data_IF_078244667923
#
_entry.id   IF_078244667923
#
_cell.length_a   1.000
_cell.length_b   1.000
_cell.length_c   1.000
_cell.angle_alpha   90.00
_cell.angle_beta   90.00
_cell.angle_gamma   90.00
#
_symmetry.space_group_name_H-M   'P 1'
#
loop_
_entity.id
_entity.type
_entity.pdbx_description
1 polymer ?
#
# COMPACT_ATOMS: atom_id res chain seq x y z
N UNK A 1 -1.77 17.76 55.36
CA UNK A 1 -1.21 18.05 53.67
C UNK A 1 -2.05 16.72 52.89
N UNK A 2 -3.14 16.61 52.75
CA UNK A 2 -4.12 15.68 52.47
C UNK A 2 -3.74 15.92 50.85
N UNK A 3 -3.30 15.11 49.91
CA UNK A 3 -3.26 15.76 48.21
C UNK A 3 -4.32 14.41 48.41
N UNK A 4 -5.73 15.44 47.39
CA UNK A 4 -6.77 14.56 46.73
C UNK A 4 -7.29 14.73 45.26
N UNK A 5 -6.62 14.51 44.46
CA UNK A 5 -6.87 15.39 43.07
C UNK A 5 -7.57 14.36 42.27
N UNK A 6 -9.00 14.74 42.44
CA UNK A 6 -10.06 13.89 41.83
C UNK A 6 -10.01 14.93 40.53
N UNK A 7 -10.25 14.59 39.15
CA UNK A 7 -10.37 14.95 38.30
C UNK A 7 -10.75 13.94 37.25
N UNK A 8 -12.26 14.05 36.90
CA UNK A 8 -13.62 13.52 36.16
C UNK A 8 -13.63 14.84 35.69
N UNK A 9 -14.10 14.49 34.27
CA UNK A 9 -14.91 14.10 33.63
C UNK A 9 -14.55 14.62 31.70
N UNK A 10 -15.25 13.51 30.77
CA UNK A 10 -15.41 14.07 29.59
C UNK A 10 -16.47 14.99 29.41
N UNK A 11 -15.85 15.93 28.83
CA UNK A 11 -16.94 17.02 28.37
C UNK A 11 -16.52 16.95 26.51
N UNK A 12 -17.83 16.42 26.20
CA UNK A 12 -18.07 16.09 24.56
C UNK A 12 -18.81 17.41 23.94
N UNK A 13 -18.36 18.51 23.69
CA UNK A 13 -19.58 18.87 22.32
C UNK A 13 -18.84 20.05 21.72
N UNK A 14 -18.71 20.23 20.39
CA UNK A 14 -18.37 20.87 19.48
C UNK A 14 -17.14 21.48 18.55
N UNK A 15 -16.63 20.76 17.47
CA UNK A 15 -16.93 20.63 16.69
C UNK A 15 -16.69 22.42 16.00
N UNK A 16 -15.00 22.72 15.65
CA UNK A 16 -14.93 23.07 14.46
C UNK A 16 -13.38 23.30 14.54
N UNK A 17 -12.56 22.78 14.98
CA UNK A 17 -11.39 22.35 14.85
C UNK A 17 -11.08 22.95 12.72
N UNK A 18 -11.41 24.27 12.20
CA UNK A 18 -11.23 24.73 11.15
C UNK A 18 -10.20 23.49 10.72
N UNK A 19 -10.18 22.37 9.61
CA UNK A 19 -9.10 21.60 8.82
C UNK A 19 -8.77 22.87 8.32
N UNK A 20 -7.01 22.85 8.79
CA UNK A 20 -6.38 24.25 8.24
C UNK A 20 -6.65 23.99 7.22
N UNK A 21 -6.58 24.72 5.92
CA UNK A 21 -6.15 24.03 4.87
C UNK A 21 -4.77 23.74 4.04
N UNK A 22 -4.75 22.29 4.13
CA UNK A 22 -3.79 21.27 3.90
C UNK A 22 -3.26 20.16 4.68
N UNK A 23 -4.03 20.12 6.15
CA UNK A 23 -4.55 19.14 6.80
C UNK A 23 -5.60 17.73 6.64
N UNK A 24 -4.92 16.72 5.90
CA UNK A 24 -6.06 15.85 6.20
C UNK A 24 -5.46 14.72 7.19
N UNK A 25 -6.75 14.52 7.64
CA UNK A 25 -6.43 13.10 8.98
C UNK A 25 -5.99 11.76 8.11
N UNK A 26 -5.27 11.30 8.82
CA UNK A 26 -4.90 10.12 8.26
C UNK A 26 -6.29 8.69 7.76
N UNK A 27 -6.88 8.90 8.27
CA UNK A 27 -8.15 8.12 7.90
C UNK A 27 -9.26 8.84 6.99
N UNK A 28 -8.68 9.98 6.39
CA UNK A 28 -9.15 10.12 5.19
C UNK A 28 -8.61 10.28 3.82
N UNK A 29 -7.31 9.62 4.17
CA UNK A 29 -6.26 8.83 3.51
C UNK A 29 -6.52 7.14 3.10
N UNK A 30 -7.24 6.89 4.08
CA UNK A 30 -7.75 5.04 3.63
C UNK A 30 -8.71 4.65 2.69
N UNK A 31 -8.80 5.96 2.00
CA UNK A 31 -9.73 5.82 0.76
C UNK A 31 -9.20 6.03 -0.35
N UNK A 32 -9.30 5.06 -1.44
CA UNK A 32 -8.71 5.21 -2.86
C UNK A 32 -6.93 5.37 -3.10
N UNK A 33 -6.32 4.56 -2.94
CA UNK A 33 -5.20 3.81 -3.83
C UNK A 33 -5.80 3.54 -5.40
N UNK A 34 -5.93 3.90 -6.33
CA UNK A 34 -6.13 3.12 -7.16
C UNK A 34 -4.73 2.82 -7.99
N UNK A 35 -4.52 0.84 -6.83
CA UNK A 35 -3.38 0.46 -6.86
C UNK A 35 -3.21 -0.51 -6.22
N UNK A 36 -2.00 -1.24 -5.91
CA UNK A 36 -2.20 -2.41 -4.92
C UNK A 36 -2.01 -2.24 -3.27
N UNK A 37 -2.71 -2.41 -2.71
CA UNK A 37 -2.14 -2.26 -1.11
C UNK A 37 -1.34 -3.75 -0.83
N UNK A 38 -0.21 -3.52 -0.41
CA UNK A 38 0.58 -4.32 -0.30
C UNK A 38 0.27 -5.33 1.25
N UNK A 39 -0.22 -5.26 2.41
CA UNK A 39 -0.81 -5.46 3.66
C UNK A 39 -1.86 -6.35 2.61
N UNK A 40 -2.88 -6.16 2.31
CA UNK A 40 -3.84 -7.43 1.49
C UNK A 40 -3.37 -8.10 0.30
N UNK A 41 -2.21 -7.68 -0.22
CA UNK A 41 -1.44 -8.87 -0.79
C UNK A 41 -0.63 -9.96 0.23
N UNK A 42 -0.61 -9.59 1.34
CA UNK A 42 0.35 -10.21 2.17
C UNK A 42 -0.90 -11.52 2.87
N UNK A 43 -2.16 -11.24 2.86
CA UNK A 43 -2.91 -11.80 3.38
C UNK A 43 -3.08 -12.91 2.01
N UNK A 44 -3.08 -12.72 1.36
CA UNK A 44 -3.23 -13.58 -0.39
C UNK A 44 -2.03 -14.70 -0.77
N UNK A 45 -1.08 -14.48 -0.37
CA UNK A 45 0.29 -15.04 -0.66
C UNK A 45 0.70 -16.06 -0.21
N UNK A 46 0.81 -17.28 -0.48
CA UNK A 46 1.10 -18.38 0.03
C UNK A 46 2.71 -18.55 0.25
N UNK A 47 3.37 -17.83 -0.04
CA UNK A 47 5.14 -17.34 -0.12
C UNK A 47 5.79 -19.06 0.20
N UNK A 48 5.76 -19.65 -0.82
CA UNK A 48 6.29 -21.58 -1.09
C UNK A 48 7.41 -20.67 -1.63
N UNK A 49 8.23 -21.49 -1.48
CA UNK A 49 9.54 -21.45 -2.41
C UNK A 49 9.73 -22.26 -3.39
N UNK A 50 9.00 -22.48 -4.32
CA UNK A 50 9.88 -23.60 -5.19
C UNK A 50 10.59 -23.26 -6.09
N UNK A 51 11.40 -24.30 -7.04
CA UNK A 51 12.32 -24.19 -7.65
C UNK A 51 12.10 -23.67 -9.15
N UNK A 52 12.02 -22.33 -9.65
CA UNK A 52 11.22 -21.63 -10.55
C UNK A 52 12.39 -22.48 -12.05
N UNK A 53 13.44 -22.92 -12.05
CA UNK A 53 14.42 -23.88 -12.95
C UNK A 53 15.40 -22.88 -13.38
N UNK A 54 15.66 -22.39 -14.36
CA UNK A 54 16.63 -21.29 -14.49
C UNK A 54 16.52 -19.96 -13.82
N UNK A 55 15.45 -19.41 -13.72
CA UNK A 55 15.00 -18.32 -13.04
C UNK A 55 14.38 -18.95 -11.66
N UNK A 56 15.71 -19.09 -10.65
CA UNK A 56 15.04 -19.55 -9.09
C UNK A 56 14.12 -18.96 -8.83
N UNK A 57 13.90 -18.46 -8.22
CA UNK A 57 12.13 -17.53 -7.78
C UNK A 57 11.15 -17.05 -8.67
N UNK A 58 10.85 -17.52 -10.12
CA UNK A 58 10.31 -17.57 -11.11
C UNK A 58 9.53 -18.53 -11.17
N UNK A 59 9.14 -18.26 -12.83
CA UNK A 59 8.61 -19.24 -13.72
C UNK A 59 9.58 -19.63 -15.33
N UNK A 60 9.87 -20.52 -15.72
CA UNK A 60 9.85 -20.34 -17.50
C UNK A 60 8.99 -19.27 -18.21
N UNK A 61 9.72 -17.98 -18.44
CA UNK A 61 8.62 -17.12 -19.50
C UNK A 61 8.70 -17.69 -20.99
N UNK A 62 7.57 -17.85 -21.91
CA UNK A 62 7.93 -17.83 -23.21
C UNK A 62 6.86 -16.60 -23.88
N UNK A 63 7.84 -16.33 -24.77
CA UNK A 63 7.13 -15.45 -26.02
C UNK A 63 6.84 -15.91 -27.19
N UNK A 64 5.76 -14.95 -28.06
CA UNK A 64 5.26 -15.30 -29.09
C UNK A 64 6.26 -14.52 -30.00
N UNK A 65 6.91 -15.28 -31.18
CA UNK A 65 7.80 -14.41 -32.33
C UNK A 65 7.40 -13.18 -32.77
N UNK A 66 6.13 -12.67 -32.95
CA UNK A 66 5.07 -11.59 -33.51
C UNK A 66 5.41 -10.90 -32.76
N UNK A 67 5.15 -10.45 -31.25
CA UNK A 67 4.63 -9.91 -30.09
C UNK A 67 5.23 -8.16 -31.06
N UNK A 68 6.47 -7.83 -31.23
CA UNK A 68 7.07 -6.82 -31.80
C UNK A 68 6.92 -6.50 -32.88
N UNK A 69 6.29 -7.17 -33.74
CA UNK A 69 6.16 -6.88 -35.40
C UNK A 69 6.06 -5.83 -35.78
N UNK A 70 4.80 -5.16 -35.06
CA UNK A 70 3.86 -3.78 -35.39
C UNK A 70 4.85 -2.57 -34.27
N UNK A 71 5.04 -3.15 -33.23
CA UNK A 71 5.74 -1.83 -32.18
C UNK A 71 7.03 -2.60 -31.51
N UNK A 72 8.39 -1.68 -32.39
CA UNK A 72 9.23 -2.61 -32.32
C UNK A 72 9.74 -2.24 -30.10
N UNK A 73 10.47 -3.71 -29.83
CA UNK A 73 10.85 -3.29 -28.28
C UNK A 73 12.05 -2.30 -28.21
N UNK A 74 12.08 -1.31 -27.90
CA UNK A 74 13.15 -0.57 -27.37
C UNK A 74 13.96 -0.73 -26.15
N UNK A 75 15.42 -1.46 -26.32
CA UNK A 75 16.36 -1.67 -25.27
C UNK A 75 17.26 -0.26 -24.82
N UNK A 76 17.43 -0.10 -23.50
CA UNK A 76 18.39 0.89 -23.37
C UNK A 76 19.45 -0.12 -22.34
N UNK A 77 20.77 -0.15 -23.04
CA UNK A 77 21.15 -0.84 -22.08
C UNK A 77 22.16 0.62 -21.37
N UNK A 78 22.24 0.14 -19.70
CA UNK A 78 22.49 1.03 -19.21
C UNK A 78 24.39 0.75 -18.63
#
# INVERSE_FOLDING_TARGET
LLHKSSNSSLDSAHRRVELLPGCRIAEDMKGSADGVQLLDVYDLLPFDNPDGGVWKQGFEISYRGDEWAEHPLELFLV
#
